data_IF_935236376056
#
_entry.id   IF_935236376056
#
_cell.length_a   1.000
_cell.length_b   1.000
_cell.length_c   1.000
_cell.angle_alpha   90.00
_cell.angle_beta   90.00
_cell.angle_gamma   90.00
#
_symmetry.space_group_name_H-M   'P 1'
#
loop_
_entity.id
_entity.type
_entity.pdbx_description
1 polymer ?
#
# COMPACT_ATOMS: atom_id res chain seq x y z
N UNK A 1 6.78 30.76 -4.25
CA UNK A 1 6.62 29.97 -5.87
C UNK A 1 5.78 29.89 -6.14
N UNK A 2 4.99 30.07 -7.07
CA UNK A 2 3.92 30.37 -8.07
C UNK A 2 4.75 29.64 -9.02
N UNK A 3 4.53 28.08 -8.77
CA UNK A 3 4.58 27.15 -10.13
C UNK A 3 3.49 27.18 -10.99
N UNK A 4 3.57 27.65 -11.99
CA UNK A 4 2.40 27.08 -12.95
C UNK A 4 1.86 25.90 -13.00
N UNK A 5 1.24 25.07 -12.68
CA UNK A 5 0.87 23.97 -12.91
C UNK A 5 0.36 23.71 -14.13
N UNK A 6 0.57 22.69 -15.43
CA UNK A 6 0.33 22.62 -16.86
C UNK A 6 -1.25 21.81 -16.48
N UNK A 7 -2.00 22.60 -16.25
CA UNK A 7 -3.29 21.90 -16.15
C UNK A 7 -3.59 21.09 -15.35
N UNK A 8 -5.06 21.03 -14.39
CA UNK A 8 -5.12 19.99 -13.37
C UNK A 8 -4.96 19.05 -13.97
N UNK A 9 -4.21 17.75 -13.37
CA UNK A 9 -4.21 15.98 -13.67
C UNK A 9 -5.41 16.13 -12.63
N UNK A 10 -6.26 15.29 -13.39
CA UNK A 10 -7.46 14.32 -12.95
C UNK A 10 -6.94 13.12 -11.97
N UNK A 11 -6.81 13.37 -10.91
CA UNK A 11 -6.56 12.07 -10.30
C UNK A 11 -7.56 11.39 -9.75
N UNK A 12 -8.87 12.01 -9.13
CA UNK A 12 -9.50 11.19 -9.08
C UNK A 12 -11.21 11.17 -9.01
N UNK A 13 -12.24 10.63 -9.06
CA UNK A 13 -13.90 11.18 -9.56
C UNK A 13 -14.02 11.37 -8.09
N UNK A 14 -15.14 12.12 -7.94
CA UNK A 14 -15.91 12.43 -7.11
C UNK A 14 -17.69 11.48 -7.09
N UNK A 15 -18.26 11.64 -5.66
CA UNK A 15 -19.37 11.58 -6.11
C UNK A 15 -20.51 12.56 -5.85
N UNK A 16 -21.45 12.96 -5.69
CA UNK A 16 -22.50 14.02 -5.78
C UNK A 16 -22.09 14.49 -4.62
N UNK A 17 -21.72 14.53 -2.92
CA UNK A 17 -21.34 15.02 -1.94
C UNK A 17 -19.63 15.11 -1.91
N UNK A 18 -19.01 15.30 -3.21
CA UNK A 18 -17.38 15.80 -2.87
C UNK A 18 -16.51 14.53 -2.82
N UNK A 19 -16.96 13.65 -2.05
CA UNK A 19 -16.64 12.51 -1.86
C UNK A 19 -15.74 11.41 -2.39
N UNK A 20 -14.51 11.47 -2.60
CA UNK A 20 -13.48 10.69 -3.69
C UNK A 20 -14.25 9.18 -3.75
N UNK A 21 -14.85 8.60 -4.90
CA UNK A 21 -15.22 7.47 -5.10
C UNK A 21 -13.70 6.49 -5.36
N UNK A 22 -13.33 5.50 -4.16
CA UNK A 22 -12.62 4.09 -4.77
C UNK A 22 -13.78 3.35 -5.12
N UNK A 23 -12.82 2.46 -5.95
CA UNK A 23 -13.24 1.53 -6.80
C UNK A 23 -13.61 0.52 -5.22
N UNK A 24 -14.83 -0.57 -5.24
CA UNK A 24 -14.19 -1.71 -4.35
C UNK A 24 -13.11 -2.34 -3.95
N UNK A 25 -12.31 -2.30 -3.25
CA UNK A 25 -10.99 -2.95 -3.22
C UNK A 25 -11.51 -4.06 -2.53
N UNK A 26 -10.63 -4.94 -3.14
CA UNK A 26 -10.54 -6.64 -2.70
C UNK A 26 -10.70 -6.94 -1.09
N UNK A 27 -11.81 -7.44 -0.28
CA UNK A 27 -11.46 -7.36 1.09
C UNK A 27 -10.43 -7.34 1.55
N UNK A 28 -9.71 -6.74 2.42
CA UNK A 28 -8.31 -6.43 2.89
C UNK A 28 -8.85 -7.78 3.66
N UNK A 29 -7.96 -8.57 4.27
CA UNK A 29 -7.84 -9.72 4.77
C UNK A 29 -8.30 -9.05 6.42
N UNK A 30 -9.66 -9.36 6.99
CA UNK A 30 -9.97 -8.70 8.71
C UNK A 30 -8.99 -9.64 9.22
N UNK A 31 -8.58 -10.64 8.95
CA UNK A 31 -7.60 -11.31 10.61
C UNK A 31 -6.15 -10.60 10.14
N UNK A 32 -5.79 -10.21 9.35
CA UNK A 32 -4.72 -9.57 9.27
C UNK A 32 -4.14 -8.55 10.31
N UNK A 33 -2.88 -8.77 11.00
CA UNK A 33 -1.98 -7.70 11.72
C UNK A 33 -1.26 -7.13 10.85
N UNK A 34 -0.71 -7.48 9.90
CA UNK A 34 -0.16 -6.29 9.15
C UNK A 34 -0.30 -6.33 7.33
N UNK A 35 -0.09 -5.70 6.50
CA UNK A 35 -0.22 -5.69 5.47
C UNK A 35 1.09 -5.26 4.26
N UNK A 36 1.31 -5.52 3.26
CA UNK A 36 2.31 -5.02 2.70
C UNK A 36 1.99 -3.86 2.47
N UNK A 37 2.61 -2.83 2.10
CA UNK A 37 2.67 -1.37 1.67
C UNK A 37 3.59 -0.57 0.69
N UNK A 38 5.28 -1.43 0.43
CA UNK A 38 5.80 -1.02 -0.31
C UNK A 38 6.11 0.65 0.22
N UNK A 39 6.17 1.06 1.31
CA UNK A 39 6.62 1.95 2.21
C UNK A 39 7.16 2.04 3.02
N UNK A 40 8.18 2.98 3.32
CA UNK A 40 9.29 3.39 4.21
C UNK A 40 9.07 3.70 5.39
N UNK A 41 9.78 3.83 6.64
CA UNK A 41 9.44 4.56 8.08
C UNK A 41 9.09 6.30 7.83
N UNK A 42 10.00 6.76 6.71
CA UNK A 42 10.06 8.54 6.25
C UNK A 42 8.70 8.53 5.48
N UNK A 43 8.18 7.80 4.78
CA UNK A 43 6.87 7.78 3.97
C UNK A 43 6.96 7.62 2.45
N UNK A 44 8.33 7.72 2.45
CA UNK A 44 9.02 7.03 1.09
C UNK A 44 8.75 5.76 0.45
N UNK A 45 8.31 5.54 -1.15
CA UNK A 45 8.76 4.51 -1.66
C UNK A 45 9.52 3.72 -1.19
N UNK A 46 9.31 2.45 -0.77
CA UNK A 46 10.82 1.63 -0.68
C UNK A 46 11.03 0.77 -2.26
N UNK A 47 12.41 0.16 -1.73
CA UNK A 47 13.02 -0.49 -3.35
C UNK A 47 12.66 -1.92 -2.93
N UNK A 48 11.95 -2.60 -1.65
CA UNK A 48 12.20 -3.25 -1.12
C UNK A 48 9.93 -3.77 -1.55
N UNK A 49 9.62 -4.02 -2.74
CA UNK A 49 8.43 -4.43 -2.87
C UNK A 49 7.74 -5.10 -3.97
N UNK A 50 8.78 -6.26 -3.47
CA UNK A 50 7.87 -7.50 -4.04
C UNK A 50 7.68 -7.56 -5.45
N UNK A 51 9.07 -7.08 -6.54
CA UNK A 51 9.42 -7.03 -7.80
C UNK A 51 8.31 -6.16 -8.35
N UNK A 52 7.80 -5.16 -7.95
CA UNK A 52 6.90 -3.82 -8.19
C UNK A 52 5.96 -4.07 -8.24
N UNK A 53 5.00 -5.61 -7.40
CA UNK A 53 4.02 -5.75 -6.82
C UNK A 53 4.00 -6.98 -8.10
N UNK A 54 4.77 -7.59 -8.70
CA UNK A 54 5.24 -8.54 -9.90
C UNK A 54 5.63 -10.07 -9.35
N UNK A 55 5.63 -9.74 -8.32
CA UNK A 55 6.74 -11.15 -7.84
C UNK A 55 5.20 -11.95 -6.78
N UNK A 56 4.75 -13.19 -6.99
CA UNK A 56 3.85 -13.72 -5.87
C UNK A 56 4.12 -15.12 -5.34
N UNK A 57 5.51 -15.17 -5.52
CA UNK A 57 6.17 -16.35 -4.73
C UNK A 57 6.12 -15.84 -3.17
N UNK A 58 5.90 -16.81 -2.54
CA UNK A 58 5.99 -17.00 -0.88
C UNK A 58 7.77 -16.90 -0.69
N UNK A 59 7.76 -16.00 0.52
CA UNK A 59 9.29 -16.10 0.60
C UNK A 59 9.74 -14.55 0.23
N UNK A 60 8.96 -14.12 -0.75
CA UNK A 60 9.61 -12.87 -1.09
C UNK A 60 9.18 -11.47 0.21
N UNK A 61 10.72 -10.46 -0.29
CA UNK A 61 10.44 -9.69 0.55
C UNK A 61 9.95 -8.18 -0.21
N UNK A 62 8.79 -7.45 0.94
CA UNK A 62 8.66 -6.28 0.94
C UNK A 62 8.64 -5.29 2.14
N UNK A 63 7.64 -4.14 2.16
CA UNK A 63 7.59 -3.56 3.04
C UNK A 63 6.23 -3.19 3.55
N UNK A 64 5.80 -3.91 4.69
CA UNK A 64 4.90 -3.70 5.50
C UNK A 64 4.81 -2.82 6.54
N UNK A 65 3.38 -2.70 6.68
CA UNK A 65 2.72 -2.17 7.56
C UNK A 65 1.71 -2.61 8.87
N UNK A 66 2.26 -2.63 9.97
CA UNK A 66 1.63 -2.98 11.34
C UNK A 66 0.48 -2.61 11.49
N UNK A 67 -0.58 -2.93 12.08
CA UNK A 67 -2.09 -2.76 12.48
C UNK A 67 -1.91 -2.47 13.88
N UNK A 68 -2.74 -1.13 13.83
CA UNK A 68 -3.14 -0.85 15.05
C UNK A 68 -2.11 0.64 15.58
N UNK A 69 -1.06 0.93 14.59
CA UNK A 69 0.37 1.34 14.73
C UNK A 69 0.63 2.27 14.05
N UNK A 70 0.80 3.83 14.19
CA UNK A 70 1.33 4.86 13.62
C UNK A 70 2.10 5.61 14.14
N UNK A 71 3.17 5.11 14.92
CA UNK A 71 4.36 5.50 15.21
C UNK A 71 5.24 5.01 14.54
N UNK A 72 6.36 5.46 14.35
CA UNK A 72 7.61 5.09 13.62
C UNK A 72 7.91 3.66 13.32
N UNK A 73 7.38 2.30 14.52
CA UNK A 73 7.38 1.20 14.16
C UNK A 73 6.44 0.67 13.01
N UNK A 74 5.56 1.94 12.65
CA UNK A 74 4.41 1.47 11.83
C UNK A 74 4.73 0.78 10.59
N UNK A 75 6.31 0.99 9.79
CA UNK A 75 7.01 0.19 8.67
C UNK A 75 8.26 -0.31 9.22
N UNK A 76 8.23 -1.92 8.59
CA UNK A 76 9.04 -2.76 9.31
C UNK A 76 9.33 -3.56 7.99
N UNK A 77 10.30 -3.79 7.84
CA UNK A 77 11.22 -4.82 6.64
C UNK A 77 11.04 -6.56 7.06
N UNK A 78 10.22 -6.96 6.53
CA UNK A 78 10.37 -8.51 6.98
C UNK A 78 9.99 -9.39 5.78
N UNK A 79 10.84 -10.42 5.66
CA UNK A 79 10.06 -11.92 4.99
C UNK A 79 8.41 -12.18 5.23
N UNK A 80 7.71 -12.12 4.65
CA UNK A 80 6.41 -13.54 4.70
C UNK A 80 6.88 -14.47 4.48
N UNK A 81 7.18 -15.50 5.55
CA UNK A 81 7.13 -16.90 5.46
C UNK A 81 6.46 -17.62 5.23
N UNK A 82 4.73 -17.17 5.06
CA UNK A 82 3.81 -17.96 5.11
C UNK A 82 2.85 -16.93 4.69
N UNK A 83 2.46 -16.83 3.43
CA UNK A 83 1.55 -15.91 2.22
C UNK A 83 0.51 -17.34 2.37
N UNK A 84 -0.42 -17.30 2.86
CA UNK A 84 -1.54 -18.12 2.49
C UNK A 84 -2.00 -18.14 0.97
N UNK A 85 -1.40 -18.66 -0.23
CA UNK A 85 -2.08 -18.44 -1.72
C UNK A 85 -3.98 -18.31 -1.40
N UNK A 86 -3.65 -17.28 -1.95
CA UNK A 86 -5.22 -16.14 -2.29
C UNK A 86 -5.43 -17.40 -3.73
N UNK A 87 -6.27 -17.88 -4.06
CA UNK A 87 -6.15 -18.71 -5.09
C UNK A 87 -6.97 -17.26 -6.17
N UNK A 88 -5.96 -17.27 -7.67
CA UNK A 88 -6.65 -16.54 -8.80
C UNK A 88 -8.40 -16.99 -9.09
#
# INVERSE_FOLDING_TARGET
YKGTVASPVKVFTTNAGGVVVFPTLSVIDPGAVSWWTGIEADWTSSVDHCSSWGDGTAGSSAQYGVGKTTTPPAFVVNTFTGEATVPL
#
